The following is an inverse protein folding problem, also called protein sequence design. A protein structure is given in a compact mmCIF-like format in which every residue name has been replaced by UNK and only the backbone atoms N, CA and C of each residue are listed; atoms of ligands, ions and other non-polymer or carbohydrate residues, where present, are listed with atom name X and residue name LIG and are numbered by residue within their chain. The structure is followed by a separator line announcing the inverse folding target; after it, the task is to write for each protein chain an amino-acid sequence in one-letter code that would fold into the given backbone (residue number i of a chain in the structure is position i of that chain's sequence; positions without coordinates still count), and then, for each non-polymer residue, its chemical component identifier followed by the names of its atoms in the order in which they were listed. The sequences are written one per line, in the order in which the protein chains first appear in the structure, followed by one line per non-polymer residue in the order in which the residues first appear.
data_IF_106925560574
#
_entry.id   IF_106925560574
#
_cell.length_a   1.000
_cell.length_b   1.000
_cell.length_c   1.000
_cell.angle_alpha   90.00
_cell.angle_beta   90.00
_cell.angle_gamma   90.00
#
_symmetry.space_group_name_H-M   'P 1'
#
loop_
_entity.id
_entity.type
_entity.pdbx_description
1 polymer ?
#
# COMPACT_ATOMS: atom_id res chain seq x y z
N UNK A 1 0.52 -13.33 3.13
CA UNK A 1 0.83 -13.30 1.28
C UNK A 1 1.58 -12.54 1.54
N UNK A 2 3.37 -13.04 1.16
CA UNK A 2 4.45 -12.30 1.34
C UNK A 2 4.98 -10.89 0.16
N UNK A 3 5.37 -9.58 0.97
CA UNK A 3 5.80 -8.70 -0.49
C UNK A 3 6.88 -9.88 0.07
N UNK A 4 6.91 -10.38 -1.61
CA UNK A 4 8.46 -10.43 -1.91
C UNK A 4 9.05 -9.55 -2.53
N UNK A 5 10.40 -8.98 -1.90
CA UNK A 5 11.09 -8.23 -2.12
C UNK A 5 11.60 -8.93 -3.79
N UNK A 6 11.39 -7.87 -4.49
CA UNK A 6 11.67 -8.49 -6.10
C UNK A 6 13.23 -8.53 -6.20
N UNK A 7 14.26 -9.35 -5.97
CA UNK A 7 15.70 -9.66 -5.96
C UNK A 7 15.46 -10.47 -7.06
N UNK A 8 15.31 -9.06 -8.29
CA UNK A 8 15.23 -9.31 -9.97
C UNK A 8 16.61 -10.77 -9.94
N UNK A 9 15.97 -12.02 -10.16
CA UNK A 9 16.79 -12.89 -10.60
C UNK A 9 17.46 -12.37 -11.89
N UNK A 10 18.04 -12.15 -13.17
CA UNK A 10 18.66 -11.66 -14.39
C UNK A 10 17.11 -12.09 -15.16
N UNK A 11 17.14 -13.70 -15.23
CA UNK A 11 16.16 -14.83 -15.64
C UNK A 11 14.50 -14.35 -15.62
N UNK A 12 13.90 -13.60 -14.66
CA UNK A 12 12.55 -13.21 -14.50
C UNK A 12 12.29 -11.90 -15.52
N UNK A 13 13.49 -10.92 -15.73
CA UNK A 13 13.33 -9.90 -16.56
C UNK A 13 13.96 -9.97 -17.82
N UNK A 14 14.32 -10.81 -18.05
CA UNK A 14 14.65 -11.50 -19.58
C UNK A 14 13.09 -11.56 -20.48
N UNK A 15 11.93 -12.49 -19.73
CA UNK A 15 10.54 -12.93 -20.02
C UNK A 15 9.94 -11.64 -19.83
N UNK A 16 10.41 -10.67 -19.56
CA UNK A 16 9.03 -9.38 -19.73
C UNK A 16 9.80 -8.31 -20.63
N UNK A 17 10.21 -8.55 -21.54
CA UNK A 17 10.53 -7.77 -23.33
C UNK A 17 9.60 -7.64 -23.87
N UNK A 18 8.39 -8.07 -23.46
CA UNK A 18 7.30 -7.66 -24.28
C UNK A 18 6.16 -6.61 -23.58
N UNK A 19 5.80 -5.46 -23.86
CA UNK A 19 5.11 -4.53 -23.32
C UNK A 19 3.56 -5.55 -23.26
N UNK A 20 3.02 -5.97 -24.02
CA UNK A 20 1.84 -6.77 -23.99
C UNK A 20 1.90 -7.63 -23.05
N UNK A 21 0.17 -7.69 -22.39
CA UNK A 21 -0.50 -8.06 -21.53
C UNK A 21 -1.04 -9.18 -21.99
N UNK A 22 -0.86 -10.40 -21.58
CA UNK A 22 -1.31 -11.95 -22.07
C UNK A 22 -2.09 -12.38 -20.92
N UNK A 23 -3.33 -12.88 -21.46
CA UNK A 23 -4.21 -13.35 -20.76
C UNK A 23 -3.61 -14.59 -20.02
N UNK A 24 -2.70 -15.60 -20.49
CA UNK A 24 -2.43 -16.64 -19.87
C UNK A 24 -1.11 -16.84 -19.18
N UNK A 25 -1.14 -15.52 -18.97
CA UNK A 25 0.70 -15.57 -17.99
C UNK A 25 0.30 -14.46 -17.11
N UNK A 26 0.65 -14.67 -15.68
CA UNK A 26 0.92 -13.34 -14.69
C UNK A 26 1.96 -12.01 -15.84
N UNK A 27 1.52 -10.92 -15.23
CA UNK A 27 2.51 -10.18 -16.13
C UNK A 27 2.59 -8.95 -14.60
N UNK A 28 3.71 -8.72 -14.97
CA UNK A 28 4.37 -7.92 -13.86
C UNK A 28 4.66 -6.42 -13.91
N UNK A 29 4.79 -5.43 -12.93
CA UNK A 29 4.75 -4.04 -13.02
C UNK A 29 5.75 -3.88 -12.08
N UNK A 30 6.75 -3.50 -12.81
CA UNK A 30 8.10 -3.01 -12.01
C UNK A 30 8.15 -1.41 -11.68
N UNK A 31 7.77 -1.19 -10.11
CA UNK A 31 7.51 0.03 -9.49
C UNK A 31 8.76 0.87 -8.89
N UNK A 32 9.23 1.69 -9.13
CA UNK A 32 10.33 2.06 -7.83
C UNK A 32 9.73 1.98 -6.65
N UNK A 33 10.55 1.63 -5.63
CA UNK A 33 10.00 1.38 -4.16
C UNK A 33 10.49 2.47 -3.68
N UNK A 34 8.82 3.03 -3.02
CA UNK A 34 8.55 4.25 -2.09
C UNK A 34 9.12 3.82 -1.03
N UNK A 35 9.77 4.74 0.00
CA UNK A 35 9.77 4.80 1.43
C UNK A 35 8.76 5.30 1.86
N UNK A 36 7.88 4.27 2.26
CA UNK A 36 6.54 5.10 3.01
C UNK A 36 7.53 5.72 4.53
N UNK A 37 6.77 6.84 4.82
CA UNK A 37 6.72 7.28 6.29
C UNK A 37 6.64 6.46 7.60
N UNK A 38 6.40 6.57 8.36
CA UNK A 38 6.09 5.85 9.18
C UNK A 38 5.81 6.79 10.40
N UNK A 39 4.65 6.34 11.07
CA UNK A 39 4.36 6.82 12.26
C UNK A 39 4.17 6.12 13.60
N UNK A 40 3.72 6.96 14.59
CA UNK A 40 3.18 6.12 15.68
C UNK A 40 1.21 6.05 15.74
N UNK A 41 0.96 5.62 15.63
CA UNK A 41 -0.11 5.43 15.75
C UNK A 41 -1.26 4.93 16.33
N UNK A 42 -2.10 5.49 17.21
CA UNK A 42 -3.07 5.46 18.15
C UNK A 42 -4.01 4.41 17.85
N UNK A 43 -3.66 2.84 18.02
CA UNK A 43 -4.81 2.12 17.42
C UNK A 43 -6.16 1.57 18.21
N UNK A 44 -6.02 1.91 19.74
CA UNK A 44 -7.14 1.84 20.53
C UNK A 44 -6.57 2.99 21.79
N UNK A 45 -7.83 3.45 22.74
CA UNK A 45 -7.37 4.62 23.79
C UNK A 45 -5.83 4.73 24.67
N UNK A 46 -5.33 3.77 24.80
CA UNK A 46 -4.30 3.21 25.37
C UNK A 46 -3.10 2.82 24.88
N UNK A 47 -3.11 2.39 23.63
CA UNK A 47 -2.77 1.66 22.03
C UNK A 47 -1.43 2.09 21.54
N UNK A 48 -0.55 2.48 21.30
CA UNK A 48 0.20 3.57 20.25
C UNK A 48 1.04 2.18 19.28
N UNK A 49 0.64 1.73 17.91
CA UNK A 49 1.28 1.28 17.10
C UNK A 49 2.27 1.92 16.58
N UNK A 50 3.93 1.85 17.61
CA UNK A 50 4.80 2.49 17.05
C UNK A 50 5.22 1.46 15.56
N UNK A 51 5.61 3.16 14.82
CA UNK A 51 6.73 2.40 13.57
C UNK A 51 5.94 2.02 12.34
N UNK A 52 4.45 2.24 12.48
CA UNK A 52 3.86 1.95 11.29
C UNK A 52 3.43 2.58 10.34
N UNK A 53 3.17 1.53 8.92
CA UNK A 53 3.58 2.77 7.82
C UNK A 53 1.51 3.09 7.51
N UNK A 54 1.76 4.43 7.38
CA UNK A 54 0.46 4.93 6.82
C UNK A 54 0.23 5.17 5.20
N UNK A 55 -1.08 4.91 4.88
CA UNK A 55 -1.12 5.50 3.09
C UNK A 55 -2.21 6.08 3.73
N UNK A 56 -3.05 7.10 3.05
CA UNK A 56 -4.10 7.69 2.64
C UNK A 56 -5.21 7.79 1.78
N UNK A 57 -5.95 7.79 1.66
CA UNK A 57 -6.81 7.71 0.34
C UNK A 57 -7.55 9.15 0.23
N UNK A 58 -7.75 9.47 -1.37
CA UNK A 58 -8.51 10.77 -1.30
C UNK A 58 -9.24 10.33 -2.35
N UNK A 59 -10.56 10.69 -2.60
CA UNK A 59 -11.55 10.42 -3.90
C UNK A 59 -11.49 11.47 -4.77
N UNK A 60 -11.84 11.20 -6.16
CA UNK A 60 -11.45 12.19 -7.24
C UNK A 60 -12.96 11.28 -7.79
N UNK A 61 -13.56 12.89 -8.44
CA UNK A 61 -15.27 12.71 -9.26
C UNK A 61 -14.63 13.51 -10.52
N UNK A 62 -14.80 12.65 -11.88
CA UNK A 62 -14.65 13.71 -12.80
C UNK A 62 -13.20 14.13 -13.23
N UNK A 63 -12.29 14.03 -12.52
CA UNK A 63 -10.86 14.11 -12.30
C UNK A 63 -10.73 14.84 -11.25
N UNK A 64 -11.74 15.82 -10.41
CA UNK A 64 -11.67 16.70 -9.69
C UNK A 64 -11.54 15.74 -7.75
N UNK A 65 -10.84 16.28 -7.09
CA UNK A 65 -10.72 16.33 -5.42
C UNK A 65 -11.64 16.58 -5.14
N UNK A 66 -12.68 15.51 -4.35
CA UNK A 66 -14.04 15.75 -3.74
C UNK A 66 -13.68 15.41 -2.21
N UNK A 67 -12.70 14.65 -1.61
CA UNK A 67 -12.59 14.63 -0.07
C UNK A 67 -11.14 13.55 0.47
N UNK A 68 -11.27 13.61 1.22
CA UNK A 68 -10.53 12.25 1.99
C UNK A 68 -10.89 11.33 2.54
N UNK A 69 -10.66 10.42 1.94
CA UNK A 69 -10.95 8.75 2.62
C UNK A 69 -9.83 8.74 4.17
N UNK A 70 -10.61 6.97 4.43
CA UNK A 70 -9.77 6.21 5.44
C UNK A 70 -8.34 6.18 4.87
N UNK A 71 -7.48 6.45 6.45
CA UNK A 71 -6.17 6.07 6.32
C UNK A 71 -6.04 4.74 6.71
N UNK A 72 -4.80 3.84 6.12
CA UNK A 72 -4.54 2.50 6.23
C UNK A 72 -3.30 2.65 6.81
N UNK A 73 -3.38 1.74 8.25
CA UNK A 73 -2.13 1.46 8.70
C UNK A 73 -1.78 0.34 8.48
N UNK A 74 -0.57 -0.55 8.86
CA UNK A 74 0.50 -1.59 9.36
C UNK A 74 1.52 -1.44 9.26
N UNK A 75 1.95 -3.13 9.96
CA UNK A 75 3.61 -3.21 10.27
C UNK A 75 3.77 -3.51 8.54
N UNK A 76 3.67 -3.89 8.07
CA UNK A 76 4.54 -4.38 6.28
C UNK A 76 4.20 -3.13 5.35
N UNK A 77 5.43 -3.84 4.63
CA UNK A 77 5.57 -2.54 3.40
C UNK A 77 4.32 -2.70 2.74
N UNK A 78 3.51 -3.46 2.51
CA UNK A 78 1.79 -3.52 1.77
C UNK A 78 1.20 -3.33 2.99
N UNK A 79 0.36 -2.41 3.28
CA UNK A 79 -0.85 -2.19 3.61
C UNK A 79 -2.14 -2.22 2.66
N UNK A 80 -2.62 -3.63 2.57
CA UNK A 80 -4.03 -4.33 1.63
C UNK A 80 -4.87 -4.56 3.33
N UNK A 81 -6.09 -3.89 2.73
CA UNK A 81 -7.48 -4.25 3.84
C UNK A 81 -7.46 -5.54 3.59
N UNK A 82 -7.55 -6.43 2.50
CA UNK A 82 -7.51 -7.55 2.52
C UNK A 82 -6.90 -9.06 2.87
N UNK A 83 -5.56 -8.35 3.40
CA UNK A 83 -4.41 -8.70 3.86
C UNK A 83 -4.58 -9.30 5.61
N UNK A 84 -3.92 -9.69 6.14
CA UNK A 84 -3.44 -9.17 7.54
C UNK A 84 -2.64 -8.19 8.16
N UNK A 85 -3.19 -7.40 8.79
CA UNK A 85 -2.64 -6.56 9.66
C UNK A 85 -3.11 -5.40 8.86
N UNK A 86 -4.00 -4.55 8.21
CA UNK A 86 -4.05 -3.51 7.50
C UNK A 86 -5.38 -3.16 8.75
N UNK A 87 -5.03 -2.56 9.78
CA UNK A 87 -6.36 -1.49 9.65
C UNK A 87 -6.80 0.03 9.46
N UNK A 88 -7.78 0.14 9.49
CA UNK A 88 -8.60 1.62 9.40
C UNK A 88 -8.27 2.55 10.26
N UNK A 89 -8.12 3.69 9.98
CA UNK A 89 -8.15 4.62 11.05
C UNK A 89 -8.67 5.76 10.22
N UNK A 90 -10.05 6.51 11.24
CA UNK A 90 -10.22 7.69 10.73
C UNK A 90 -9.97 8.74 10.67
N UNK A 91 -9.86 10.07 10.22
CA UNK A 91 -9.70 11.06 11.03
C UNK A 91 -10.46 11.07 11.92
N UNK A 92 -10.34 11.81 13.32
CA UNK A 92 -10.56 12.14 14.51
C UNK A 92 -10.73 13.68 14.48
N UNK A 93 -11.78 14.20 14.07
CA UNK A 93 -12.03 15.67 14.54
C UNK A 93 -12.40 15.64 16.01
N UNK A 94 -11.42 16.16 16.77
CA UNK A 94 -12.24 16.83 17.79
C UNK A 94 -12.56 17.88 17.85
N UNK A 95 -13.78 18.23 18.17
CA UNK A 95 -14.36 19.01 18.09
C UNK A 95 -14.33 19.90 19.71
#
# INVERSE_FOLDING_TARGET
MESKKFSSSPTSLRGMQSPNIHTNKTSYVLQPYVRQPKFGVLADRNRIVRQSQVVGTYYAVNGRFVGLGPWRTGNGKICNVFGEGCILVNSIISI
#
